data_IF_980100395001
#
_entry.id   IF_980100395001
#
_cell.length_a   1.000
_cell.length_b   1.000
_cell.length_c   1.000
_cell.angle_alpha   90.00
_cell.angle_beta   90.00
_cell.angle_gamma   90.00
#
_symmetry.space_group_name_H-M   'P 1'
#
loop_
_entity.id
_entity.type
_entity.pdbx_description
1 polymer ?
#
# COMPACT_ATOMS: atom_id res chain seq x y z
N UNK A 1 30.12 -0.54 0.08
CA UNK A 1 30.50 -0.66 1.51
C UNK A 1 29.62 -1.95 1.61
N UNK A 2 30.67 -2.98 1.85
CA UNK A 2 30.52 -4.30 2.65
C UNK A 2 29.74 -3.92 3.92
N UNK A 3 28.87 -4.54 4.51
CA UNK A 3 28.16 -4.69 5.89
C UNK A 3 28.81 -5.28 6.68
N UNK A 4 29.61 -5.41 7.28
CA UNK A 4 30.49 -5.54 8.67
C UNK A 4 29.22 -6.20 9.33
N UNK A 5 29.50 -7.53 9.47
CA UNK A 5 29.65 -8.78 10.96
C UNK A 5 28.80 -8.49 11.52
N UNK A 6 27.92 -7.40 12.24
CA UNK A 6 27.38 -7.10 12.45
C UNK A 6 25.41 -7.63 12.67
N UNK A 7 25.22 -8.15 11.09
CA UNK A 7 24.07 -8.18 10.86
C UNK A 7 23.26 -9.29 11.72
N UNK A 8 23.97 -10.61 11.17
CA UNK A 8 23.02 -11.77 11.97
C UNK A 8 22.86 -12.02 13.75
N UNK A 9 23.66 -11.46 14.25
CA UNK A 9 23.49 -11.69 15.56
C UNK A 9 22.40 -10.29 16.42
N UNK A 10 22.44 -9.38 15.51
CA UNK A 10 21.10 -8.53 15.23
C UNK A 10 19.89 -9.19 15.91
N UNK A 11 19.85 -9.82 14.12
CA UNK A 11 18.49 -10.74 13.70
C UNK A 11 18.24 -11.49 15.13
N UNK A 12 19.12 -12.38 15.61
CA UNK A 12 18.83 -13.32 16.31
C UNK A 12 18.64 -12.72 17.84
N UNK A 13 18.88 -11.45 18.11
CA UNK A 13 18.73 -10.88 19.32
C UNK A 13 16.97 -10.53 19.68
N UNK A 14 16.45 -10.30 18.42
CA UNK A 14 15.06 -10.15 18.35
C UNK A 14 14.07 -11.15 18.01
N UNK A 15 14.75 -12.16 17.05
CA UNK A 15 14.07 -13.60 16.58
C UNK A 15 13.09 -13.77 17.71
N UNK A 16 12.86 -13.91 18.83
CA UNK A 16 12.18 -14.24 19.96
C UNK A 16 11.26 -13.53 20.22
N UNK A 17 11.04 -12.33 20.11
CA UNK A 17 9.48 -11.34 20.32
C UNK A 17 9.14 -11.45 18.75
N UNK A 18 9.33 -11.45 17.73
CA UNK A 18 8.85 -12.06 16.28
C UNK A 18 7.47 -12.46 16.71
N UNK A 19 7.56 -13.53 17.20
CA UNK A 19 6.17 -14.24 16.69
C UNK A 19 4.68 -13.30 18.04
N UNK A 20 5.37 -12.88 18.75
CA UNK A 20 4.63 -11.73 19.61
C UNK A 20 4.03 -10.80 19.06
N UNK A 21 5.32 -10.61 18.32
CA UNK A 21 5.22 -8.93 17.24
C UNK A 21 4.04 -9.36 16.35
N UNK A 22 4.15 -10.68 15.61
CA UNK A 22 3.12 -10.85 14.48
C UNK A 22 1.66 -11.01 15.10
N UNK A 23 1.72 -11.47 16.38
CA UNK A 23 0.18 -11.55 16.99
C UNK A 23 -0.34 -10.40 17.35
N UNK A 24 0.47 -9.57 18.09
CA UNK A 24 -0.19 -8.16 18.28
C UNK A 24 -0.57 -7.40 17.06
N UNK A 25 0.15 -7.78 15.86
CA UNK A 25 -0.52 -7.27 14.43
C UNK A 25 -1.49 -7.51 13.86
N UNK A 26 -1.66 -8.62 13.92
CA UNK A 26 -2.95 -9.50 13.63
C UNK A 26 -4.20 -9.24 15.06
N UNK A 27 -3.82 -8.61 15.59
CA UNK A 27 -5.28 -8.55 16.68
C UNK A 27 -5.48 -6.74 16.30
N UNK A 28 -4.29 -5.91 15.86
CA UNK A 28 -4.74 -4.71 15.96
C UNK A 28 -4.87 -4.20 14.38
N UNK A 29 -4.96 -5.13 13.30
CA UNK A 29 -5.05 -4.97 12.08
C UNK A 29 -6.20 -5.03 11.79
N UNK A 30 -6.74 -3.88 11.01
CA UNK A 30 -8.29 -3.82 10.43
C UNK A 30 -8.93 -4.85 8.87
N UNK A 31 -9.49 -5.63 9.28
CA UNK A 31 -10.14 -6.26 8.39
C UNK A 31 -11.28 -6.20 6.85
N UNK A 32 -10.51 -5.71 5.66
CA UNK A 32 -11.23 -5.03 4.76
C UNK A 32 -11.08 -5.53 3.29
N UNK A 33 -11.44 -5.95 2.76
CA UNK A 33 -11.97 -6.09 1.43
C UNK A 33 -11.39 -5.12 0.21
N UNK A 34 -10.80 -5.17 -0.80
CA UNK A 34 -11.04 -4.02 -2.11
C UNK A 34 -12.65 -4.18 -2.99
N UNK A 35 -13.02 -4.88 -2.72
CA UNK A 35 -14.40 -5.00 -3.30
C UNK A 35 -15.68 -4.14 -2.10
N UNK A 36 -15.10 -3.84 -1.34
CA UNK A 36 -16.03 -3.42 -0.12
C UNK A 36 -15.84 -1.55 -0.14
N UNK A 37 -14.70 -1.29 -1.01
CA UNK A 37 -15.00 0.14 -0.58
C UNK A 37 -14.59 0.70 -2.30
N UNK A 38 -14.33 0.01 -3.24
CA UNK A 38 -14.35 0.23 -4.57
C UNK A 38 -16.04 0.49 -4.88
N UNK A 39 -16.33 1.77 -5.66
CA UNK A 39 -17.53 2.32 -5.77
C UNK A 39 -17.92 1.58 -7.33
N UNK A 40 -18.26 0.01 -7.19
CA UNK A 40 -18.72 -0.25 -8.54
C UNK A 40 -19.50 0.17 -9.06
N UNK A 41 -20.58 0.48 -8.67
CA UNK A 41 -21.91 1.54 -9.53
C UNK A 41 -21.16 2.54 -10.18
N UNK A 42 -20.18 2.80 -10.20
CA UNK A 42 -19.99 3.98 -10.93
C UNK A 42 -18.97 3.61 -12.27
N UNK A 43 -18.57 2.47 -12.35
CA UNK A 43 -18.10 1.94 -13.60
C UNK A 43 -18.76 1.68 -14.90
N UNK A 44 -17.55 1.70 -16.03
CA UNK A 44 -18.22 2.72 -16.75
C UNK A 44 -17.32 1.53 -18.43
N UNK A 45 -18.27 1.46 -19.41
CA UNK A 45 -17.85 0.47 -20.35
C UNK A 45 -16.94 1.58 -21.33
N UNK A 46 -15.58 1.09 -21.15
CA UNK A 46 -14.63 2.22 -21.95
C UNK A 46 -13.94 1.82 -23.69
N UNK A 47 -14.93 1.08 -24.02
CA UNK A 47 -15.27 1.21 -25.44
C UNK A 47 -16.22 1.92 -25.72
N UNK A 48 -17.70 2.29 -25.15
CA UNK A 48 -18.72 3.25 -25.41
C UNK A 48 -18.20 4.25 -25.11
N UNK A 49 -17.86 4.09 -23.91
CA UNK A 49 -17.34 6.08 -23.20
C UNK A 49 -15.66 5.89 -22.90
N UNK A 50 -14.99 6.48 -24.17
CA UNK A 50 -13.18 6.53 -23.80
C UNK A 50 -12.61 7.24 -22.65
N UNK A 51 -11.99 7.02 -22.11
CA UNK A 51 -11.97 7.79 -21.26
C UNK A 51 -10.92 9.28 -20.99
N UNK A 52 -11.42 10.17 -20.45
CA UNK A 52 -10.80 11.97 -20.95
C UNK A 52 -10.72 12.27 -19.37
N UNK A 53 -10.37 13.69 -19.58
CA UNK A 53 -9.63 14.45 -18.66
C UNK A 53 -10.84 14.93 -18.04
N UNK A 54 -12.06 15.09 -18.84
CA UNK A 54 -13.51 15.76 -18.01
C UNK A 54 -14.16 14.52 -16.70
N UNK A 55 -13.64 13.16 -17.24
CA UNK A 55 -13.93 12.10 -15.97
C UNK A 55 -13.25 12.23 -14.47
N UNK A 56 -12.20 12.66 -15.03
CA UNK A 56 -11.45 13.10 -13.07
C UNK A 56 -11.94 14.23 -12.22
N UNK A 57 -12.11 14.13 -11.38
CA UNK A 57 -12.65 14.61 -10.09
C UNK A 57 -11.91 15.83 -9.34
N UNK A 58 -10.38 15.40 -9.57
CA UNK A 58 -9.21 15.91 -8.84
C UNK A 58 -8.27 16.52 -9.49
N UNK A 59 -7.27 17.38 -9.53
CA UNK A 59 -6.49 18.11 -10.52
C UNK A 59 -5.37 17.20 -10.71
N UNK A 60 -4.40 17.64 -11.96
CA UNK A 60 -3.97 16.54 -12.69
C UNK A 60 -2.16 16.49 -11.66
N UNK A 61 -2.13 17.61 -10.54
CA UNK A 61 -1.18 17.23 -9.80
C UNK A 61 -1.74 16.31 -8.67
N UNK A 62 -2.46 16.60 -7.97
CA UNK A 62 -3.05 15.65 -7.09
C UNK A 62 -3.32 14.22 -7.69
N UNK A 63 -3.32 13.98 -9.16
CA UNK A 63 -3.92 12.48 -9.59
C UNK A 63 -1.98 11.98 -9.81
N UNK A 64 -0.99 12.84 -9.41
CA UNK A 64 0.54 12.18 -9.53
C UNK A 64 0.81 11.45 -8.12
N UNK A 65 -0.19 11.65 -7.04
CA UNK A 65 0.46 10.85 -5.84
C UNK A 65 -0.15 9.33 -6.10
N UNK A 66 -1.35 9.31 -6.44
CA UNK A 66 -2.15 7.80 -6.47
C UNK A 66 -0.93 6.94 -7.67
N UNK A 67 -0.61 7.66 -8.61
CA UNK A 67 0.22 7.22 -9.88
C UNK A 67 1.71 6.31 -9.44
N UNK A 68 1.85 7.20 -8.45
CA UNK A 68 3.16 7.45 -7.97
C UNK A 68 3.23 5.74 -7.46
N UNK A 69 2.01 5.95 -5.97
CA UNK A 69 1.89 4.65 -5.53
C UNK A 69 1.49 3.49 -5.91
N UNK A 70 0.65 3.40 -6.99
CA UNK A 70 0.80 2.58 -8.08
C UNK A 70 1.86 2.00 -8.33
N UNK A 71 2.89 2.84 -9.17
CA UNK A 71 3.71 2.11 -9.83
C UNK A 71 4.81 1.63 -8.66
N UNK A 72 5.23 2.28 -7.44
CA UNK A 72 6.06 1.47 -6.31
C UNK A 72 4.92 0.39 -5.64
N UNK A 73 3.82 0.19 -5.87
CA UNK A 73 3.17 -1.07 -5.74
C UNK A 73 3.18 -2.34 -6.11
N UNK A 74 3.07 -1.74 -7.52
CA UNK A 74 3.26 -2.94 -8.29
C UNK A 74 4.98 -4.14 -8.27
N UNK A 75 5.82 -3.17 -7.93
CA UNK A 75 7.31 -3.76 -7.83
C UNK A 75 7.11 -4.98 -6.60
N UNK A 76 6.03 -5.04 -5.89
CA UNK A 76 5.86 -5.59 -4.98
C UNK A 76 6.11 -7.36 -4.97
N UNK A 77 6.07 -7.84 -6.17
CA UNK A 77 6.71 -8.89 -6.27
C UNK A 77 8.17 -8.98 -6.19
N UNK A 78 8.79 -8.37 -6.71
CA UNK A 78 10.56 -8.25 -6.25
C UNK A 78 10.55 -7.65 -5.14
N UNK A 79 9.84 -6.41 -4.51
CA UNK A 79 10.46 -6.22 -3.19
C UNK A 79 10.00 -7.96 -1.85
N UNK A 80 9.05 -8.55 -2.23
CA UNK A 80 8.45 -9.47 -1.65
C UNK A 80 9.49 -11.02 -1.92
N UNK A 81 10.11 -11.13 -3.35
CA UNK A 81 11.44 -11.90 -3.23
C UNK A 81 12.97 -11.33 -2.67
N UNK A 82 12.88 -9.95 -2.62
CA UNK A 82 14.26 -10.08 -1.87
C UNK A 82 13.69 -9.87 -0.07
N UNK A 83 13.30 -9.44 0.18
CA UNK A 83 12.92 -9.53 2.03
C UNK A 83 12.89 -11.44 2.62
N UNK A 84 11.67 -12.10 1.40
CA UNK A 84 11.84 -13.75 1.34
C UNK A 84 13.03 -14.14 1.44
N UNK A 85 13.98 -13.65 0.56
CA UNK A 85 15.33 -14.23 0.29
C UNK A 85 16.45 -14.06 1.44
N UNK A 86 16.13 -12.70 1.87
CA UNK A 86 17.23 -12.41 2.84
C UNK A 86 17.04 -13.39 4.35
N UNK A 87 15.57 -13.88 4.55
CA UNK A 87 15.15 -14.46 6.16
C UNK A 87 14.98 -16.00 5.48
N UNK A 88 15.62 -16.53 4.24
CA UNK A 88 14.50 -18.16 3.81
C UNK A 88 15.30 -18.99 5.03
N UNK A 89 15.60 -19.12 5.98
CA UNK A 89 15.74 -20.20 6.73
C UNK A 89 15.56 -19.24 8.45
N UNK A 90 14.87 -18.43 8.56
CA UNK A 90 14.01 -17.53 9.52
C UNK A 90 12.70 -17.77 9.40
N UNK A 91 12.00 -18.78 10.14
CA UNK A 91 10.32 -19.43 10.03
C UNK A 91 9.84 -18.18 10.68
N UNK A 92 9.81 -17.89 11.69
CA UNK A 92 8.56 -16.31 12.24
C UNK A 92 9.01 -14.90 11.04
N UNK A 93 10.54 -14.83 10.50
CA UNK A 93 10.59 -13.65 9.44
C UNK A 93 9.93 -14.39 8.07
N UNK A 94 9.62 -15.27 7.89
CA UNK A 94 9.23 -15.93 6.70
C UNK A 94 7.49 -15.85 6.82
N UNK A 95 7.05 -15.83 8.03
CA UNK A 95 5.48 -15.88 8.42
C UNK A 95 5.39 -14.32 8.16
N UNK A 96 5.99 -13.24 8.74
CA UNK A 96 6.15 -12.08 8.61
C UNK A 96 6.31 -11.47 7.02
N UNK A 97 7.28 -11.90 6.64
CA UNK A 97 7.49 -11.34 5.24
C UNK A 97 6.06 -12.18 4.35
N UNK A 98 5.34 -13.07 4.54
CA UNK A 98 4.56 -13.63 3.44
C UNK A 98 2.98 -12.67 4.27
N UNK A 99 2.74 -12.63 4.84
CA UNK A 99 1.87 -11.73 6.32
C UNK A 99 1.77 -10.20 5.40
N UNK A 100 3.01 -9.82 5.71
CA UNK A 100 2.62 -8.12 5.08
C UNK A 100 3.13 -8.19 3.78
N UNK A 101 3.22 -9.40 2.50
CA UNK A 101 2.76 -8.98 1.56
C UNK A 101 1.63 -9.31 1.03
N UNK A 102 0.70 -9.65 1.74
CA UNK A 102 -0.61 -10.20 1.71
C UNK A 102 -1.16 -8.94 1.97
N UNK A 103 -1.00 -8.18 3.04
CA UNK A 103 -1.41 -6.81 3.31
C UNK A 103 -1.11 -5.85 2.38
N UNK A 104 -0.04 -5.64 2.16
CA UNK A 104 0.39 -4.73 0.65
C UNK A 104 -0.35 -4.97 -0.22
N UNK A 105 -0.23 -6.56 -0.90
CA UNK A 105 -1.10 -6.48 -2.24
C UNK A 105 -2.78 -5.97 -2.21
N UNK A 106 -3.16 -6.04 -1.13
CA UNK A 106 -4.47 -5.73 -1.11
C UNK A 106 -4.81 -4.26 -1.34
N UNK A 107 -3.68 -3.56 -0.44
CA UNK A 107 -3.92 -2.14 -0.50
C UNK A 107 -3.40 -1.26 -1.85
N UNK A 108 -2.51 -2.73 -2.33
CA UNK A 108 -1.92 -1.70 -3.80
C UNK A 108 -3.05 -1.94 -4.83
N UNK A 109 -4.60 -2.52 -4.60
CA UNK A 109 -5.62 -3.24 -5.22
C UNK A 109 -6.22 -1.62 -5.23
N UNK A 110 -6.38 -1.20 -4.41
CA UNK A 110 -7.38 0.04 -3.74
C UNK A 110 -6.66 1.51 -3.59
N UNK A 111 -5.50 1.22 -3.80
CA UNK A 111 -4.42 2.86 -3.71
C UNK A 111 -5.07 4.17 -4.75
N UNK A 112 -5.94 3.07 -5.73
CA UNK A 112 -6.45 4.10 -6.67
C UNK A 112 -7.69 4.08 -6.88
N UNK A 113 -8.68 4.05 -5.80
CA UNK A 113 -9.76 4.32 -5.90
C UNK A 113 -10.34 4.45 -4.72
N UNK A 114 -11.67 5.15 -4.45
CA UNK A 114 -12.61 5.09 -3.21
C UNK A 114 -12.06 6.38 -2.12
N UNK A 115 -11.59 6.08 -1.44
CA UNK A 115 -11.46 6.78 -0.09
C UNK A 115 -10.26 7.73 0.04
N UNK A 116 -9.05 7.30 -0.90
CA UNK A 116 -7.83 8.36 -1.33
C UNK A 116 -8.52 9.51 -2.38
N UNK A 117 -9.21 9.15 -3.71
CA UNK A 117 -9.73 10.34 -4.27
C UNK A 117 -10.68 11.01 -3.17
N UNK A 118 -11.47 10.58 -2.31
CA UNK A 118 -12.50 11.49 -1.39
C UNK A 118 -11.73 12.37 -0.67
N UNK A 119 -10.55 11.88 -0.15
CA UNK A 119 -8.96 12.51 0.67
C UNK A 119 -8.84 13.66 0.04
N UNK A 120 -8.44 13.43 -1.23
CA UNK A 120 -7.83 14.20 -2.22
C UNK A 120 -8.94 15.53 -2.43
N UNK A 121 -9.74 15.11 -3.09
CA UNK A 121 -10.80 16.55 -3.34
C UNK A 121 -11.59 17.02 -1.51
N UNK A 122 -11.29 16.48 -0.66
CA UNK A 122 -11.45 17.36 0.63
C UNK A 122 -9.83 18.08 0.74
N UNK A 123 -9.01 17.43 0.52
CA UNK A 123 -7.81 18.31 0.49
C UNK A 123 -7.57 19.44 -0.50
N UNK A 124 -8.39 19.31 -0.98
CA UNK A 124 -7.78 20.48 -2.61
C UNK A 124 -9.22 21.61 -2.06
N UNK A 125 -10.54 21.11 -1.63
CA UNK A 125 -11.63 22.31 -1.48
C UNK A 125 -10.78 22.82 -0.32
N UNK A 126 -10.20 22.35 0.95
CA UNK A 126 -9.70 22.85 1.89
C UNK A 126 -8.58 23.89 1.66
N UNK A 127 -8.06 23.54 0.82
CA UNK A 127 -6.29 24.71 0.18
C UNK A 127 -7.18 26.19 -0.49
N UNK A 128 -8.17 25.77 -1.21
CA UNK A 128 -8.91 27.04 -2.02
C UNK A 128 -9.49 27.56 -1.02
N UNK A 129 -10.55 27.18 0.03
CA UNK A 129 -10.67 27.89 1.23
C UNK A 129 -9.49 28.87 2.03
N UNK A 130 -8.15 27.97 1.99
CA UNK A 130 -7.24 29.09 2.72
C UNK A 130 -6.67 30.03 1.82
N UNK A 131 -6.47 30.00 0.13
CA UNK A 131 -6.37 30.70 -0.66
C UNK A 131 -7.49 31.86 -0.75
N UNK A 132 -8.25 32.09 0.02
CA UNK A 132 -9.44 33.01 0.12
C UNK A 132 -9.50 33.83 1.09
N UNK A 133 -8.50 33.69 1.99
CA UNK A 133 -8.88 34.35 3.76
C UNK A 133 -7.49 35.07 3.57
#
# INVERSE_FOLDING_TARGET
>A
MTATVESPELTRTVEPDIPALIDTHRERRERWYAHEVVPWEQGRNHRDEPRGESQATVSRQVRTAPVLNLLTGDNLPYRHARISGAFADEPAMAEWSGLRTAEEGRDELVDITGTPIEQAERFEAGLARRQRT
#
